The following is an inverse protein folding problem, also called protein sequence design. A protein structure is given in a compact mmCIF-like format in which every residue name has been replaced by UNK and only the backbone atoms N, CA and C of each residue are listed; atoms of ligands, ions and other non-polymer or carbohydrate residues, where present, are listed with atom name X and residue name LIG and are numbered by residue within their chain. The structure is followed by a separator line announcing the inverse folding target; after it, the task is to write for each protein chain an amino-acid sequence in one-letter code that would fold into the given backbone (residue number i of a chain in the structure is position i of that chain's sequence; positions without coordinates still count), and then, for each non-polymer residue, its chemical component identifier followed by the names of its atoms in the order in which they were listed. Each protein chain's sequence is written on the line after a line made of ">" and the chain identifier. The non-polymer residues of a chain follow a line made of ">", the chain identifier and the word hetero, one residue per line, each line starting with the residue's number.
data_IF_223908576425
#
_entry.id   IF_223908576425
#
_cell.length_a   1.000
_cell.length_b   1.000
_cell.length_c   1.000
_cell.angle_alpha   90.00
_cell.angle_beta   90.00
_cell.angle_gamma   90.00
#
_symmetry.space_group_name_H-M   'P 1'
#
loop_
_entity.id
_entity.type
_entity.pdbx_description
1 polymer ?
#
# COMPACT_ATOMS: atom_id res chain seq x y z
N UNK A 1 -10.71 -9.02 -1.96
CA UNK A 1 -11.56 -9.75 -0.82
C UNK A 1 -12.67 -9.59 0.14
N UNK A 2 -13.27 -10.01 0.43
CA UNK A 2 -14.09 -9.37 1.34
C UNK A 2 -14.08 -10.16 2.75
N UNK A 3 -13.51 -11.26 2.45
CA UNK A 3 -13.45 -11.65 3.87
C UNK A 3 -11.77 -11.95 4.67
N UNK A 4 -11.05 -11.35 5.74
CA UNK A 4 -9.84 -11.29 6.00
C UNK A 4 -9.76 -11.99 7.56
N UNK A 5 -8.31 -12.03 7.00
CA UNK A 5 -7.75 -13.47 7.77
C UNK A 5 -7.12 -12.51 9.19
N UNK A 6 -6.33 -11.77 8.56
CA UNK A 6 -5.45 -10.36 9.74
C UNK A 6 -5.98 -9.29 9.21
N UNK A 7 -5.78 -8.07 9.77
CA UNK A 7 -5.80 -6.35 9.56
C UNK A 7 -5.05 -6.02 11.10
N UNK A 8 -4.34 -5.40 10.07
CA UNK A 8 -3.20 -4.49 10.98
C UNK A 8 -3.15 -2.76 10.49
N UNK A 9 -3.59 -2.35 11.69
CA UNK A 9 -3.28 -0.45 11.35
C UNK A 9 -2.05 -0.36 11.80
N UNK A 10 -1.35 0.07 10.56
CA UNK A 10 -0.02 0.42 10.06
C UNK A 10 0.52 1.94 10.69
N UNK A 11 -0.35 2.87 10.06
CA UNK A 11 0.04 4.47 10.49
C UNK A 11 -1.16 4.74 10.04
N UNK A 12 -1.31 6.07 10.83
CA UNK A 12 -2.87 6.93 10.80
C UNK A 12 -3.05 7.93 11.87
N UNK A 13 -3.85 8.87 11.24
CA UNK A 13 -4.18 10.05 12.41
C UNK A 13 -5.56 10.29 11.95
N UNK A 14 -6.51 10.67 12.81
CA UNK A 14 -8.12 10.71 12.63
C UNK A 14 -8.17 12.12 12.01
N UNK A 15 -9.10 11.90 10.79
CA UNK A 15 -9.08 13.37 10.17
C UNK A 15 -8.09 13.88 9.12
N UNK A 16 -6.62 12.79 9.10
CA UNK A 16 -5.43 13.22 8.33
C UNK A 16 -5.50 12.48 7.54
N UNK A 17 -5.36 10.80 7.82
CA UNK A 17 -4.46 9.47 6.81
C UNK A 17 -4.89 8.40 7.87
N UNK A 18 -5.41 7.25 7.00
CA UNK A 18 -4.97 5.68 7.35
C UNK A 18 -4.21 5.07 6.63
N UNK A 19 -3.16 4.27 7.17
CA UNK A 19 -2.06 2.84 6.44
C UNK A 19 -2.87 1.62 6.95
N UNK A 20 -3.60 0.67 6.10
CA UNK A 20 -4.09 -0.34 6.58
C UNK A 20 -3.86 -1.47 5.93
N UNK A 21 -2.89 -2.85 6.60
CA UNK A 21 -2.54 -3.88 5.67
C UNK A 21 -3.55 -4.69 6.30
N UNK A 22 -4.17 -5.63 5.27
CA UNK A 22 -5.12 -7.12 5.27
C UNK A 22 -5.00 -7.75 4.71
N UNK A 23 -4.61 -9.43 5.28
CA UNK A 23 -4.30 -10.78 5.01
C UNK A 23 -5.29 -11.37 4.39
N UNK A 24 -5.62 -12.08 3.53
CA UNK A 24 -6.70 -13.34 2.70
C UNK A 24 -5.58 -14.75 2.53
N UNK A 25 -5.50 -16.00 3.06
CA UNK A 25 -4.65 -16.54 2.70
C UNK A 25 -3.13 -15.85 2.56
N UNK A 26 -2.41 -16.23 1.99
CA UNK A 26 -0.86 -15.69 2.26
C UNK A 26 -0.50 -14.42 0.97
N UNK A 27 -1.45 -14.09 0.52
CA UNK A 27 -1.58 -12.22 0.14
C UNK A 27 -1.92 -11.57 0.71
N UNK A 28 -1.05 -10.26 1.15
CA UNK A 28 -1.85 -9.20 1.42
C UNK A 28 -1.99 -8.34 0.64
N UNK A 29 -2.94 -7.53 0.93
CA UNK A 29 -2.96 -6.09 0.38
C UNK A 29 -3.27 -5.33 1.86
N UNK A 30 -2.52 -3.76 0.85
CA UNK A 30 -2.74 -2.64 1.60
C UNK A 30 -3.40 -1.44 0.98
N UNK A 31 -4.33 -0.72 1.77
CA UNK A 31 -4.84 0.58 1.27
C UNK A 31 -4.00 1.76 2.47
N UNK A 32 -3.54 2.95 1.66
CA UNK A 32 -3.40 4.35 2.03
C UNK A 32 -4.31 5.18 1.73
N UNK A 33 -4.50 6.32 2.07
CA UNK A 33 -5.51 6.85 2.23
C UNK A 33 -5.34 8.41 2.62
N UNK A 34 -5.13 9.38 2.30
CA UNK A 34 -4.98 10.94 2.82
C UNK A 34 -6.19 11.54 3.08
N UNK A 35 -6.08 12.75 3.62
CA UNK A 35 -6.87 14.18 3.25
C UNK A 35 -6.53 14.89 2.05
N UNK A 36 -7.08 16.46 2.34
CA UNK A 36 -6.85 17.10 1.34
C UNK A 36 -5.34 17.82 1.74
N UNK A 37 -4.62 17.32 1.88
CA UNK A 37 -3.17 17.74 2.42
C UNK A 37 -2.53 16.41 2.07
N UNK A 38 -1.78 16.85 0.64
CA UNK A 38 -0.67 15.60 0.24
C UNK A 38 0.33 14.92 1.26
N UNK A 39 0.64 14.15 0.95
CA UNK A 39 1.52 13.39 2.01
C UNK A 39 2.46 12.22 1.97
N UNK A 40 3.39 12.27 1.92
CA UNK A 40 4.91 11.53 1.41
C UNK A 40 5.19 10.28 2.59
N UNK A 41 4.61 9.00 2.73
CA UNK A 41 4.60 7.73 3.55
C UNK A 41 5.64 7.14 3.48
N UNK A 42 6.05 6.41 4.63
CA UNK A 42 7.13 5.57 4.58
C UNK A 42 7.12 4.59 5.33
N UNK A 43 6.60 3.51 4.58
CA UNK A 43 5.29 1.92 4.85
C UNK A 43 6.48 1.00 5.68
N UNK A 44 6.63 0.47 6.72
CA UNK A 44 7.62 -0.30 6.70
C UNK A 44 6.50 -1.94 6.20
N UNK A 45 7.08 -2.87 5.39
CA UNK A 45 6.86 -4.19 5.35
C UNK A 45 6.69 -5.32 6.17
N UNK A 46 6.96 -5.02 7.59
CA UNK A 46 7.67 -6.36 8.41
C UNK A 46 6.17 -6.90 8.37
N UNK A 47 4.54 -6.18 8.13
CA UNK A 47 4.02 -7.35 8.75
C UNK A 47 3.84 -8.47 7.33
N UNK A 48 4.34 -8.76 6.12
CA UNK A 48 4.79 -9.75 5.32
C UNK A 48 5.19 -10.46 5.82
N UNK A 49 6.15 -10.45 6.96
CA UNK A 49 6.82 -11.39 7.52
C UNK A 49 8.10 -12.14 6.78
N UNK A 50 8.27 -13.32 6.51
CA UNK A 50 10.06 -14.10 6.19
C UNK A 50 8.72 -14.58 4.64
N UNK A 51 9.64 -14.06 3.48
CA UNK A 51 9.56 -14.80 2.16
C UNK A 51 9.75 -12.99 0.89
N UNK A 52 9.46 -13.80 0.28
CA UNK A 52 9.51 -12.82 -1.08
C UNK A 52 8.31 -12.68 -1.20
N UNK A 53 7.62 -11.42 -1.99
CA UNK A 53 6.35 -10.86 -2.72
C UNK A 53 6.61 -10.42 -3.82
N UNK A 54 5.58 -10.13 -4.81
CA UNK A 54 5.09 -9.55 -5.42
C UNK A 54 4.66 -8.47 -4.88
N UNK A 55 4.88 -7.07 -4.99
CA UNK A 55 3.84 -5.54 -4.64
C UNK A 55 3.32 -5.52 -6.00
N UNK A 56 2.26 -5.76 -6.25
CA UNK A 56 1.41 -4.79 -7.58
C UNK A 56 0.72 -3.55 -7.05
N UNK A 57 1.50 -2.79 -7.44
CA UNK A 57 1.19 -1.23 -6.77
C UNK A 57 0.26 -0.26 -7.68
N UNK A 58 -0.42 0.25 -6.88
CA UNK A 58 -1.54 1.47 -7.93
C UNK A 58 -1.39 2.65 -7.23
N UNK A 59 -1.19 3.27 -6.98
CA UNK A 59 -0.73 4.99 -6.60
C UNK A 59 -0.95 5.80 -7.70
N UNK A 60 -1.14 7.44 -6.90
CA UNK A 60 -1.41 8.72 -7.76
C UNK A 60 -0.45 8.70 -8.64
N UNK A 61 -0.98 9.26 -9.94
CA UNK A 61 0.13 9.94 -10.89
C UNK A 61 0.77 11.30 -9.90
N UNK A 62 2.14 11.74 -10.70
CA UNK A 62 2.23 13.33 -10.25
C UNK A 62 1.62 14.13 -10.37
N UNK A 63 0.51 14.46 -11.49
CA UNK A 63 -0.48 15.20 -11.80
C UNK A 63 -2.35 14.86 -11.24
N UNK A 64 -1.92 13.95 -10.46
CA UNK A 64 -3.41 13.26 -10.05
C UNK A 64 -4.07 14.41 -8.81
N UNK A 65 -3.33 15.00 -8.58
CA UNK A 65 -4.10 16.39 -7.66
C UNK A 65 -4.97 17.31 -8.80
N UNK A 66 -4.57 17.49 -10.50
CA UNK A 66 -5.37 18.25 -11.12
C UNK A 66 -6.20 17.18 -12.40
N UNK A 67 -5.93 16.01 -12.40
CA UNK A 67 -6.62 14.70 -13.15
C UNK A 67 -6.48 13.69 -12.21
N UNK A 68 -7.53 13.55 -11.06
CA UNK A 68 -7.86 12.26 -10.31
C UNK A 68 -8.01 10.81 -11.07
N UNK A 69 -7.96 11.29 -12.12
CA UNK A 69 -7.88 9.67 -12.92
C UNK A 69 -7.06 8.89 -13.59
N UNK A 70 -5.60 10.09 -13.42
CA UNK A 70 -4.50 9.50 -13.45
C UNK A 70 -3.62 8.52 -12.58
N UNK A 71 -3.45 7.24 -12.83
CA UNK A 71 -2.93 6.52 -11.86
C UNK A 71 -1.65 5.86 -12.58
N UNK A 72 -0.86 5.74 -11.50
CA UNK A 72 0.49 4.52 -11.76
C UNK A 72 0.45 3.36 -11.73
N UNK A 73 0.66 2.31 -12.29
CA UNK A 73 0.94 0.59 -11.55
C UNK A 73 2.09 0.22 -12.08
N UNK A 74 2.82 -0.12 -11.16
CA UNK A 74 3.82 -1.05 -11.33
C UNK A 74 3.88 -2.32 -10.18
N UNK A 75 5.16 -2.77 -11.20
CA UNK A 75 5.60 -4.43 -10.32
C UNK A 75 6.90 -3.92 -9.23
N UNK A 76 6.93 -4.63 -8.32
CA UNK A 76 8.26 -4.72 -7.78
C UNK A 76 8.02 -6.03 -6.82
N UNK A 77 9.69 -6.32 -6.92
CA UNK A 77 9.40 -7.32 -5.54
C UNK A 77 9.88 -6.99 -4.32
N UNK A 78 9.60 -7.43 -3.13
CA UNK A 78 10.02 -7.06 -2.19
C UNK A 78 9.75 -8.18 -0.93
N UNK A 79 10.30 -7.89 0.26
CA UNK A 79 10.30 -8.64 1.42
C UNK A 79 10.22 -8.17 2.59
N UNK A 80 9.88 -8.84 4.10
CA UNK A 80 9.33 -7.56 4.98
C UNK A 80 10.14 -7.18 5.39
N UNK A 81 11.55 -7.19 4.89
CA UNK A 81 13.29 -5.69 5.58
C UNK A 81 12.84 -4.85 4.50
N UNK A 82 11.82 -4.74 3.37
CA UNK A 82 11.56 -3.91 2.56
C UNK A 82 10.92 -2.04 3.46
N UNK A 83 11.16 -1.28 3.06
CA UNK A 83 10.31 0.20 3.51
C UNK A 83 9.67 0.15 1.39
N UNK A 84 7.98 0.83 1.68
CA UNK A 84 7.42 1.31 1.05
C UNK A 84 7.40 2.69 1.09
N UNK A 85 7.73 3.33 -0.12
CA UNK A 85 7.95 4.46 -0.26
C UNK A 85 6.79 5.32 -1.23
N UNK A 86 5.58 5.93 -1.01
CA UNK A 86 4.45 6.58 -1.45
C UNK A 86 4.14 7.93 -1.38
N UNK A 87 3.87 8.80 -2.65
CA UNK A 87 3.52 9.75 -2.37
C UNK A 87 1.86 9.84 -2.53
N UNK A 88 1.00 10.58 -1.42
CA UNK A 88 -0.07 10.85 -1.69
C UNK A 88 -0.88 12.07 -2.29
N UNK A 89 -1.39 12.31 -3.31
CA UNK A 89 -1.74 13.35 -3.65
C UNK A 89 -3.25 13.82 -3.03
N UNK A 90 -2.98 15.27 -2.71
CA UNK A 90 -4.12 15.58 -1.85
C UNK A 90 -5.78 14.95 -2.66
N UNK A 91 -6.53 14.08 -1.54
CA UNK A 91 -7.85 13.64 -1.48
C UNK A 91 -7.59 12.00 -2.33
N UNK A 92 -6.29 11.94 -2.12
CA UNK A 92 -5.81 10.58 -2.74
C UNK A 92 -5.05 9.10 -2.26
N UNK A 93 -4.87 8.24 -2.37
CA UNK A 93 -4.31 7.22 -1.83
C UNK A 93 -3.02 6.04 -3.02
N UNK A 94 -3.11 5.23 -2.27
CA UNK A 94 -2.43 4.01 -2.97
C UNK A 94 -3.19 2.53 -2.65
N UNK A 95 -3.09 1.57 -3.50
CA UNK A 95 -3.85 0.13 -3.42
C UNK A 95 -2.32 -0.54 -3.54
N UNK A 96 -2.00 -1.52 -2.81
CA UNK A 96 -1.32 -2.57 -3.53
C UNK A 96 -1.54 -3.85 -2.67
N UNK A 97 -1.90 -4.75 -3.35
CA UNK A 97 -1.54 -6.41 -3.40
C UNK A 97 -0.01 -6.75 -3.51
N UNK A 98 0.24 -7.50 -2.52
CA UNK A 98 1.61 -8.47 -2.33
C UNK A 98 0.98 -10.03 -2.72
N UNK A 99 1.40 -10.68 -3.51
CA UNK A 99 1.25 -11.81 -3.79
C UNK A 99 2.72 -12.55 -3.37
N UNK A 100 2.44 -13.58 -2.77
CA UNK A 100 3.61 -14.43 -2.12
C UNK A 100 4.32 -15.06 -3.24
N UNK A 101 5.33 -15.02 -3.73
CA UNK A 101 6.26 -15.70 -4.65
C UNK A 101 6.58 -17.38 -3.99
N UNK A 102 6.48 -18.14 -4.72
CA UNK A 102 7.38 -18.79 -4.45
C UNK A 102 9.17 -19.03 -4.48
N UNK A 103 10.03 -19.81 -3.42
CA UNK A 103 11.17 -19.65 -3.71
C UNK A 103 10.95 -21.19 -3.92
N UNK A 104 12.12 -21.51 -5.01
CA UNK A 104 12.78 -22.69 -5.79
C UNK A 104 13.29 -23.43 -4.00
#
# INVERSE_FOLDING_TARGET
>A
PTVWDDTRFLQGQVGDYVVVARRSGDDWYLGAMTDWTARDLDIPLGFLGNGRFLAQIYEDAADADRVPTHVNARLREVTGSDTLHVHLAPGGGCAVRFVRTWAE
#
